data_IF_221973069754
#
_entry.id   IF_221973069754
#
_cell.length_a   1.000
_cell.length_b   1.000
_cell.length_c   1.000
_cell.angle_alpha   90.00
_cell.angle_beta   90.00
_cell.angle_gamma   90.00
#
_symmetry.space_group_name_H-M   'P 1'
#
loop_
_entity.id
_entity.type
_entity.pdbx_description
1 polymer ?
#
# COMPACT_ATOMS: atom_id res chain seq x y z
N UNK A 1 -2.71 -4.82 -11.48
CA UNK A 1 -1.41 -5.51 -10.49
C UNK A 1 -2.83 -5.72 -9.83
N UNK A 2 -2.69 -7.74 -9.16
CA UNK A 2 -3.58 -7.62 -8.14
C UNK A 2 -2.54 -8.04 -6.95
N UNK A 3 -2.74 -7.73 -5.99
CA UNK A 3 -2.10 -8.31 -4.46
C UNK A 3 -2.98 -8.86 -3.37
N UNK A 4 -2.94 -10.23 -3.57
CA UNK A 4 -4.03 -11.12 -2.79
C UNK A 4 -4.57 -10.70 -1.26
N UNK A 5 -5.86 -11.05 -1.39
CA UNK A 5 -6.19 -10.80 0.56
C UNK A 5 -4.83 -11.43 1.45
N UNK A 6 -4.69 -10.53 2.46
CA UNK A 6 -3.85 -11.39 3.52
C UNK A 6 -2.34 -11.50 3.30
N UNK A 7 -2.29 -10.31 1.92
CA UNK A 7 -0.57 -10.39 0.96
C UNK A 7 -0.26 -8.59 1.30
N UNK A 8 0.93 -8.28 1.39
CA UNK A 8 1.34 -7.08 1.41
C UNK A 8 2.11 -6.80 0.42
N UNK A 9 2.77 -5.91 -0.12
CA UNK A 9 3.78 -5.01 -0.84
C UNK A 9 4.30 -4.06 -0.56
N UNK A 10 5.92 -3.83 -0.79
CA UNK A 10 6.37 -2.39 -0.07
C UNK A 10 5.75 -1.55 -1.50
N UNK A 11 6.21 0.44 -1.25
CA UNK A 11 6.42 1.16 -2.40
C UNK A 11 7.60 0.38 -3.33
N UNK A 12 8.06 -0.07 -2.76
CA UNK A 12 9.51 -0.24 -3.49
C UNK A 12 9.17 -0.91 -4.67
N UNK A 13 8.41 -2.44 -4.49
CA UNK A 13 8.14 -3.46 -5.40
C UNK A 13 6.79 -2.36 -6.35
N UNK A 14 5.83 -1.71 -5.93
CA UNK A 14 5.17 -0.93 -6.68
C UNK A 14 6.37 -0.10 -8.04
N UNK A 15 7.01 0.90 -7.26
CA UNK A 15 7.96 1.29 -8.66
C UNK A 15 8.70 0.79 -9.13
N UNK A 16 9.29 -0.61 -8.72
CA UNK A 16 10.11 -1.63 -9.67
C UNK A 16 8.86 -1.71 -10.94
N UNK A 17 7.45 -3.03 -10.40
CA UNK A 17 7.11 -2.80 -11.25
C UNK A 17 6.16 -2.16 -12.59
N UNK A 18 6.12 -0.68 -11.93
CA UNK A 18 6.02 0.36 -12.86
C UNK A 18 7.09 1.00 -14.17
N UNK A 19 8.14 0.31 -13.38
CA UNK A 19 9.35 0.41 -14.66
C UNK A 19 10.46 1.43 -13.94
N UNK A 20 10.29 1.83 -12.67
CA UNK A 20 10.96 3.08 -12.20
C UNK A 20 11.50 2.50 -10.87
N UNK A 21 12.17 1.62 -10.96
CA UNK A 21 12.95 1.12 -9.88
C UNK A 21 13.98 2.30 -9.43
N UNK A 22 13.57 2.35 -7.54
CA UNK A 22 14.35 3.54 -6.65
C UNK A 22 13.22 4.65 -6.83
N UNK A 23 12.29 4.54 -7.03
CA UNK A 23 10.87 5.43 -7.37
C UNK A 23 10.03 5.38 -6.07
N UNK A 24 10.24 4.88 -4.79
CA UNK A 24 9.40 4.35 -3.96
C UNK A 24 8.28 5.18 -3.01
N UNK A 25 9.35 6.75 -3.11
CA UNK A 25 8.58 7.82 -2.76
C UNK A 25 7.51 8.90 -3.50
N UNK A 26 7.89 7.73 -5.44
CA UNK A 26 7.00 8.70 -5.99
C UNK A 26 5.84 7.68 -6.08
N UNK A 27 5.92 6.83 -6.18
CA UNK A 27 4.93 5.59 -5.91
C UNK A 27 4.11 5.92 -4.46
N UNK A 28 4.77 5.77 -3.89
CA UNK A 28 3.70 6.55 -2.09
C UNK A 28 3.05 7.68 -2.82
N UNK A 29 3.52 9.10 -2.92
CA UNK A 29 2.76 10.11 -3.52
C UNK A 29 1.70 9.80 -4.78
N UNK A 30 2.19 8.63 -5.63
CA UNK A 30 1.10 8.49 -6.60
C UNK A 30 -0.01 7.83 -5.74
N UNK A 31 0.20 6.95 -5.23
CA UNK A 31 -0.66 5.85 -4.19
C UNK A 31 -1.83 7.00 -3.17
N UNK A 32 -1.56 8.19 -2.68
CA UNK A 32 -2.51 8.38 -1.42
C UNK A 32 -2.88 9.79 -2.08
N UNK A 33 -2.34 10.24 -3.96
CA UNK A 33 -3.36 10.88 -4.77
C UNK A 33 -4.20 10.01 -5.50
N UNK A 34 -4.74 8.59 -4.93
CA UNK A 34 -5.82 7.90 -5.85
C UNK A 34 -7.02 8.12 -5.04
N UNK A 35 -7.92 8.51 -6.44
CA UNK A 35 -8.65 9.05 -5.89
C UNK A 35 -9.99 7.73 -5.74
N UNK A 36 -9.77 6.36 -5.69
CA UNK A 36 -10.53 5.63 -5.60
C UNK A 36 -9.66 4.16 -4.45
N UNK A 37 -9.37 4.89 -3.43
CA UNK A 37 -8.83 4.04 -2.61
C UNK A 37 -9.32 3.00 -2.15
N UNK A 38 -10.41 2.18 -2.33
CA UNK A 38 -11.20 0.82 -2.02
C UNK A 38 -11.08 0.25 -3.03
N UNK A 39 -11.22 0.76 -4.44
CA UNK A 39 -11.66 0.23 -5.47
C UNK A 39 -9.75 -0.24 -6.03
N UNK A 40 -8.56 0.14 -5.55
CA UNK A 40 -7.36 -0.02 -5.83
C UNK A 40 -6.83 -0.62 -4.83
N UNK A 41 -6.33 -2.06 -4.12
CA UNK A 41 -5.76 -1.92 -3.00
C UNK A 41 -4.59 -1.84 -2.30
N UNK A 42 -4.72 0.02 -2.02
CA UNK A 42 -3.56 0.71 -1.39
C UNK A 42 -3.60 0.40 -0.38
N UNK A 43 -4.25 -0.05 0.38
CA UNK A 43 -3.87 -0.05 1.82
C UNK A 43 -3.26 -1.58 2.41
N UNK A 44 -2.81 -2.73 0.90
CA UNK A 44 -2.08 -3.62 0.92
C UNK A 44 -1.03 -2.64 0.59
N UNK A 45 -0.15 -1.81 0.45
CA UNK A 45 0.87 -1.18 0.53
C UNK A 45 1.50 -0.61 1.50
N UNK A 46 2.59 -1.18 1.94
CA UNK A 46 3.63 -1.17 3.21
C UNK A 46 4.59 -0.53 3.05
N UNK A 47 5.43 0.27 3.98
CA UNK A 47 6.92 0.80 3.92
C UNK A 47 7.84 -0.64 4.10
N UNK A 48 8.69 -1.30 3.18
CA UNK A 48 9.77 -1.81 3.40
C UNK A 48 10.09 -2.55 4.60
N UNK A 49 10.34 -1.74 5.13
CA UNK A 49 11.01 -1.66 6.94
C UNK A 49 9.68 -1.77 7.57
N UNK A 50 8.73 -2.82 7.02
CA UNK A 50 7.91 -3.20 8.36
C UNK A 50 6.86 -2.17 8.98
N UNK A 51 6.94 -0.57 8.75
CA UNK A 51 6.22 0.16 8.73
C UNK A 51 4.88 0.17 7.86
N UNK A 52 3.73 -0.05 8.61
CA UNK A 52 2.16 0.38 7.80
C UNK A 52 2.60 1.53 6.61
N UNK A 53 3.25 2.44 6.58
CA UNK A 53 3.13 3.62 5.68
C UNK A 53 1.86 4.30 5.95
N UNK A 54 1.95 5.32 4.37
CA UNK A 54 0.85 6.21 4.32
C UNK A 54 -0.61 5.50 4.04
N UNK A 55 -1.62 5.90 4.28
CA UNK A 55 -2.77 6.12 4.00
C UNK A 55 -4.05 6.98 3.32
N UNK A 56 -4.22 7.58 2.48
CA UNK A 56 -4.88 9.08 1.65
C UNK A 56 -6.39 9.19 2.61
N UNK A 57 -6.98 7.75 3.32
CA UNK A 57 -8.41 7.68 3.95
C UNK A 57 -7.88 7.59 5.68
N UNK A 58 -6.22 7.52 6.11
CA UNK A 58 -6.06 7.33 7.66
C UNK A 58 -5.99 6.06 8.07
N UNK A 59 -4.96 6.44 8.90
CA UNK A 59 -4.02 5.02 9.55
C UNK A 59 -4.79 4.01 9.61
N UNK A 60 -5.65 4.37 10.43
CA UNK A 60 -6.79 3.74 11.61
C UNK A 60 -7.90 2.75 10.74
N UNK A 61 -7.97 3.49 9.69
CA UNK A 61 -9.02 2.66 8.39
C UNK A 61 -8.07 1.45 7.89
N UNK A 62 -6.68 2.07 7.67
CA UNK A 62 -5.71 1.14 7.18
C UNK A 62 -5.11 0.06 7.94
N UNK A 63 -5.13 0.07 9.08
CA UNK A 63 -4.98 -0.72 10.29
C UNK A 63 -6.19 -1.86 10.41
N UNK A 64 -7.95 -1.40 10.12
CA UNK A 64 -8.75 -2.06 10.44
C UNK A 64 -8.82 -3.15 9.15
N UNK A 65 -8.58 -2.32 7.48
CA UNK A 65 -8.70 -2.97 6.28
C UNK A 65 -7.76 -4.48 6.27
N UNK A 66 -6.21 -3.83 7.11
CA UNK A 66 -4.95 -4.93 7.41
C UNK A 66 -5.63 -6.31 7.91
N UNK A 67 -6.17 -5.47 9.66
CA UNK A 67 -6.28 -6.74 10.50
C UNK A 67 -7.27 -7.31 9.98
N UNK A 68 -8.70 -6.56 9.25
CA UNK A 68 -9.72 -7.89 8.53
C UNK A 68 -9.33 -8.84 7.85
N UNK A 69 -7.97 -8.72 7.15
CA UNK A 69 -7.50 -9.36 6.29
C UNK A 69 -6.45 -9.93 6.86
N UNK A 70 -6.48 -10.45 7.96
CA UNK A 70 -5.43 -11.07 8.72
C UNK A 70 -3.94 -10.75 8.77
N UNK A 71 -3.50 -9.47 8.01
CA UNK A 71 -2.05 -9.00 8.13
C UNK A 71 -1.74 -8.14 9.29
N UNK A 72 -2.51 -7.77 9.88
CA UNK A 72 -2.02 -7.13 11.71
C UNK A 72 -2.86 -7.97 12.86
N UNK A 73 -2.31 -8.00 13.71
CA UNK A 73 -3.17 -8.69 14.67
C UNK A 73 -2.91 -7.14 15.93
#
# INVERSE_FOLDING_TARGET
>A
MQIPRGQTRSYAWIAARAGSPGAARAAGGALGANPLPLIVPCHRIINSCGGIGGFGMGLDLKRRLLAMEGVLT
#
